data_IF_962143310261
#
_entry.id   IF_962143310261
#
_cell.length_a   1.000
_cell.length_b   1.000
_cell.length_c   1.000
_cell.angle_alpha   90.00
_cell.angle_beta   90.00
_cell.angle_gamma   90.00
#
_symmetry.space_group_name_H-M   'P 1'
#
loop_
_entity.id
_entity.type
_entity.pdbx_description
1 polymer ?
#
# COMPACT_ATOMS: atom_id res chain seq x y z
N UNK A 1 5.23 -5.12 -24.23
CA UNK A 1 4.16 -4.24 -24.38
C UNK A 1 4.19 -2.72 -24.86
N UNK A 2 3.22 -2.17 -25.39
CA UNK A 2 3.42 -1.20 -26.26
C UNK A 2 2.27 -0.48 -24.83
N UNK A 3 3.12 0.59 -24.32
CA UNK A 3 2.24 1.89 -23.76
C UNK A 3 2.14 3.40 -24.11
N UNK A 4 2.44 3.61 -25.22
CA UNK A 4 2.53 5.04 -25.69
C UNK A 4 0.56 5.41 -26.33
N UNK A 5 -0.27 4.45 -25.71
CA UNK A 5 -1.32 5.39 -26.43
C UNK A 5 -2.04 6.39 -25.52
N UNK A 6 -1.17 6.92 -24.70
CA UNK A 6 -1.53 8.20 -23.91
C UNK A 6 -0.21 9.07 -23.96
N UNK A 7 -0.59 10.04 -23.96
CA UNK A 7 0.26 11.00 -24.17
C UNK A 7 1.17 10.63 -23.07
N UNK A 8 2.81 11.79 -23.02
CA UNK A 8 3.53 11.05 -21.98
C UNK A 8 2.85 12.03 -20.61
N UNK A 9 2.56 13.09 -20.66
CA UNK A 9 1.84 13.99 -19.86
C UNK A 9 0.77 13.44 -19.11
N UNK A 10 -0.25 13.05 -20.02
CA UNK A 10 -1.30 12.19 -19.26
C UNK A 10 -0.92 10.93 -18.89
N UNK A 11 0.19 9.89 -19.41
CA UNK A 11 -0.16 8.92 -18.63
C UNK A 11 1.13 9.33 -16.92
N UNK A 12 1.83 10.23 -16.96
CA UNK A 12 2.59 10.39 -15.82
C UNK A 12 1.70 11.02 -14.81
N UNK A 13 0.28 11.80 -15.44
CA UNK A 13 -0.85 12.28 -14.30
C UNK A 13 -1.49 11.68 -14.03
N UNK A 14 -1.68 10.12 -14.72
CA UNK A 14 -3.17 9.17 -14.26
C UNK A 14 -1.64 7.94 -12.97
N UNK A 15 -0.51 7.76 -13.67
CA UNK A 15 0.59 7.33 -12.63
C UNK A 15 0.46 7.75 -11.42
N UNK A 16 0.36 9.26 -10.89
CA UNK A 16 0.45 9.91 -9.98
C UNK A 16 -0.64 9.75 -9.14
N UNK A 17 -1.89 10.34 -9.69
CA UNK A 17 -3.16 10.22 -9.68
C UNK A 17 -3.50 8.74 -8.84
N UNK A 18 -2.92 7.73 -9.53
CA UNK A 18 -3.06 6.18 -8.44
C UNK A 18 -2.42 5.93 -7.64
N UNK A 19 -1.14 6.62 -7.35
CA UNK A 19 -0.30 6.98 -6.09
C UNK A 19 -1.13 7.67 -5.32
N UNK A 20 -1.79 8.70 -5.39
CA UNK A 20 -2.09 9.11 -4.53
C UNK A 20 -3.30 8.61 -3.62
N UNK A 21 -4.09 8.23 -4.91
CA UNK A 21 -5.34 7.70 -4.00
C UNK A 21 -4.77 6.24 -3.65
N UNK A 22 -4.04 5.46 -3.94
CA UNK A 22 -3.96 4.50 -3.01
C UNK A 22 -3.48 4.93 -1.76
N UNK A 23 -2.37 5.77 -1.69
CA UNK A 23 -2.51 6.40 -0.38
C UNK A 23 -3.16 6.58 0.74
N UNK A 24 -3.79 7.61 0.02
CA UNK A 24 -4.84 8.29 0.92
C UNK A 24 -6.08 7.27 1.10
N UNK A 25 -6.05 6.14 0.67
CA UNK A 25 -7.03 4.83 1.03
C UNK A 25 -6.42 4.03 1.78
N UNK A 26 -4.70 4.18 1.90
CA UNK A 26 -4.02 3.40 3.15
C UNK A 26 -3.57 1.99 2.65
N UNK A 27 -4.10 1.72 1.32
CA UNK A 27 -3.96 0.77 0.50
C UNK A 27 -2.76 0.28 0.30
N UNK A 28 -1.81 -0.97 0.81
CA UNK A 28 -0.73 -1.10 0.01
C UNK A 28 -0.90 -1.74 -1.12
N UNK A 29 -2.04 -2.09 -1.78
CA UNK A 29 -2.24 -2.66 -3.64
C UNK A 29 -3.22 -2.29 -3.79
N UNK A 30 -4.00 -2.19 -5.02
CA UNK A 30 -5.05 -1.85 -5.49
C UNK A 30 -4.92 -1.84 -7.01
N UNK A 31 -6.25 -2.06 -7.62
CA UNK A 31 -6.39 -1.18 -9.03
C UNK A 31 -7.31 -0.73 -9.15
N UNK A 32 -7.19 0.46 -10.28
CA UNK A 32 -7.81 1.59 -10.51
C UNK A 32 -8.15 1.63 -11.68
N UNK A 33 -9.04 2.35 -11.83
CA UNK A 33 -10.05 2.49 -13.77
C UNK A 33 -9.94 3.89 -13.36
N UNK A 34 -9.96 4.08 -15.11
CA UNK A 34 -9.90 5.76 -15.02
C UNK A 34 -10.71 5.49 -16.61
N UNK A 35 -11.34 6.21 -16.23
CA UNK A 35 -12.13 7.26 -17.68
C UNK A 35 -10.99 8.58 -18.07
N UNK A 36 -10.73 8.91 -19.39
CA UNK A 36 -9.98 9.96 -19.82
C UNK A 36 -11.40 10.56 -20.51
N UNK A 37 -11.92 11.67 -20.18
CA UNK A 37 -12.37 12.25 -21.00
C UNK A 37 -11.64 13.87 -21.49
N UNK A 38 -11.32 14.65 -22.51
CA UNK A 38 -11.23 15.92 -22.86
C UNK A 38 -9.59 15.80 -22.48
N UNK A 39 -8.68 14.56 -22.28
CA UNK A 39 -7.89 14.86 -21.64
C UNK A 39 -7.55 15.08 -20.49
N UNK A 40 -8.84 14.95 -19.48
CA UNK A 40 -8.84 14.72 -17.78
C UNK A 40 -9.13 13.40 -17.62
N UNK A 41 -8.48 12.67 -16.82
CA UNK A 41 -8.56 11.75 -16.06
C UNK A 41 -9.29 11.66 -15.05
N UNK A 42 -10.38 10.59 -14.93
CA UNK A 42 -11.35 10.67 -14.10
C UNK A 42 -11.55 9.07 -13.23
N UNK A 43 -11.07 9.24 -12.32
CA UNK A 43 -11.29 7.67 -11.26
C UNK A 43 -12.73 7.15 -11.55
N UNK A 44 -12.92 5.98 -11.95
CA UNK A 44 -14.28 5.34 -12.00
C UNK A 44 -14.36 4.33 -10.96
N UNK A 45 -13.63 3.59 -11.00
CA UNK A 45 -12.98 2.38 -9.66
C UNK A 45 -11.87 2.51 -9.06
N UNK A 46 -12.15 2.51 -7.77
CA UNK A 46 -10.83 2.51 -6.99
C UNK A 46 -10.83 1.80 -5.49
N UNK A 47 -11.60 1.02 -5.23
CA UNK A 47 -11.84 0.74 -3.96
C UNK A 47 -11.78 -1.17 -3.99
N UNK A 48 -10.76 -1.47 -4.84
CA UNK A 48 -9.97 -2.76 -5.09
C UNK A 48 -8.77 -2.67 -4.85
N UNK A 49 -8.78 -3.50 -3.12
CA UNK A 49 -6.98 -3.36 -2.64
C UNK A 49 -7.07 -5.13 -2.20
N UNK A 50 -7.90 -5.63 -2.73
CA UNK A 50 -7.07 -7.11 -3.42
C UNK A 50 -7.78 -7.74 -4.88
N UNK A 51 -7.12 -6.76 -5.86
CA UNK A 51 -7.28 -7.14 -7.34
C UNK A 51 -7.03 -8.57 -7.65
N UNK A 52 -7.82 -9.34 -8.63
CA UNK A 52 -7.64 -10.29 -9.42
C UNK A 52 -6.90 -9.81 -9.97
N UNK A 53 -5.50 -10.31 -10.29
CA UNK A 53 -4.25 -10.46 -11.24
C UNK A 53 -3.91 -11.94 -11.49
N UNK A 54 -5.21 -11.88 -12.54
CA UNK A 54 -4.86 -13.69 -13.36
C UNK A 54 -4.12 -13.13 -14.36
N UNK A 55 -2.91 -14.11 -14.62
CA UNK A 55 -1.87 -13.94 -15.80
C UNK A 55 -2.40 -13.46 -17.17
N UNK A 56 -3.74 -14.28 -17.83
CA UNK A 56 -4.32 -14.08 -18.70
C UNK A 56 -5.40 -12.84 -18.97
N UNK A 57 -5.88 -12.06 -18.03
CA UNK A 57 -6.20 -10.64 -18.09
C UNK A 57 -5.22 -9.78 -17.62
N UNK A 58 -4.41 -9.80 -17.12
CA UNK A 58 -3.24 -8.41 -17.10
C UNK A 58 -1.89 -9.11 -17.76
N UNK A 59 -2.18 -10.21 -18.69
CA UNK A 59 -0.72 -10.41 -19.63
C UNK A 59 0.73 -10.85 -18.53
N UNK A 60 1.20 -11.63 -18.88
CA UNK A 60 2.81 -12.07 -18.10
C UNK A 60 3.81 -11.35 -17.68
N UNK A 61 3.53 -10.20 -18.61
CA UNK A 61 5.02 -8.80 -18.09
C UNK A 61 4.33 -8.11 -16.77
N UNK A 62 2.82 -7.63 -16.52
CA UNK A 62 2.21 -6.89 -15.22
C UNK A 62 1.89 -8.26 -14.43
N UNK A 63 1.76 -9.66 -14.45
CA UNK A 63 2.06 -10.75 -13.45
C UNK A 63 3.26 -10.98 -12.63
N UNK A 64 3.97 -10.99 -13.52
CA UNK A 64 5.65 -10.89 -13.00
C UNK A 64 6.23 -9.74 -12.07
N UNK A 65 5.70 -8.60 -12.83
CA UNK A 65 5.96 -7.11 -12.27
C UNK A 65 5.58 -7.28 -10.71
N UNK A 66 3.96 -7.58 -10.76
CA UNK A 66 3.19 -7.11 -9.76
C UNK A 66 3.72 -8.59 -8.25
N UNK A 67 3.81 -9.58 -8.82
CA UNK A 67 4.54 -11.25 -7.96
C UNK A 67 5.78 -9.98 -7.89
N UNK A 68 6.82 -9.87 -8.19
CA UNK A 68 7.68 -9.14 -7.64
C UNK A 68 7.93 -7.70 -6.98
N UNK A 69 7.07 -7.21 -6.99
CA UNK A 69 6.63 -5.93 -6.15
C UNK A 69 6.17 -6.14 -4.81
N UNK A 70 5.07 -7.36 -5.13
CA UNK A 70 4.30 -7.72 -3.50
C UNK A 70 5.14 -8.49 -2.66
N UNK A 71 6.50 -9.47 -3.57
CA UNK A 71 7.04 -10.14 -2.86
C UNK A 71 8.19 -9.33 -2.23
N UNK A 72 8.76 -8.59 -2.59
CA UNK A 72 9.58 -7.52 -1.95
C UNK A 72 8.84 -6.97 -1.09
N UNK A 73 7.48 -6.46 -0.74
CA UNK A 73 6.84 -5.36 -0.07
C UNK A 73 6.74 -6.32 1.30
N UNK A 74 6.50 -7.53 1.33
CA UNK A 74 6.29 -8.27 2.35
C UNK A 74 7.53 -8.89 2.73
N UNK A 75 8.75 -9.03 2.17
CA UNK A 75 9.94 -9.36 2.77
C UNK A 75 9.95 -8.34 3.60
N UNK A 76 10.41 -7.26 3.05
CA UNK A 76 10.79 -5.69 3.67
C UNK A 76 10.25 -5.77 5.01
N UNK A 77 8.36 -5.73 4.96
CA UNK A 77 7.68 -5.79 6.08
C UNK A 77 8.13 -6.94 6.88
N UNK A 78 8.65 -8.34 6.98
CA UNK A 78 9.04 -9.24 7.48
C UNK A 78 10.56 -9.12 8.20
N UNK A 79 11.63 -8.39 7.91
CA UNK A 79 12.26 -8.24 8.18
C UNK A 79 13.16 -6.30 8.98
N UNK A 80 11.81 -6.00 8.84
CA UNK A 80 11.73 -4.63 9.23
C UNK A 80 10.96 -4.40 10.16
N UNK A 81 10.01 -4.73 10.25
CA UNK A 81 8.78 -4.83 11.17
C UNK A 81 7.87 -4.41 11.19
N UNK A 82 8.06 -3.03 10.16
CA UNK A 82 6.95 -2.03 9.96
C UNK A 82 5.43 -2.33 9.83
N UNK A 83 4.03 -2.03 10.30
CA UNK A 83 2.97 -2.45 9.73
C UNK A 83 2.60 -2.21 9.01
N UNK A 84 1.38 -2.85 8.02
CA UNK A 84 0.90 -2.05 6.97
C UNK A 84 -0.31 -1.16 8.06
N UNK A 85 -0.32 0.12 7.13
CA UNK A 85 -1.03 1.20 7.73
C UNK A 85 -2.59 0.95 7.17
N UNK A 86 -3.61 -0.33 7.44
CA UNK A 86 -4.65 0.03 6.40
C UNK A 86 -5.60 0.80 6.58
N UNK A 87 -5.62 1.86 7.53
CA UNK A 87 -6.85 2.82 7.72
C UNK A 87 -6.23 3.84 6.78
N UNK A 88 -7.41 4.61 5.82
CA UNK A 88 -7.32 5.76 5.03
C UNK A 88 -6.45 6.68 5.49
N UNK A 89 -5.91 7.54 4.90
CA UNK A 89 -4.84 8.77 5.24
C UNK A 89 -5.22 9.54 4.41
N UNK A 90 -6.32 10.04 4.14
CA UNK A 90 -7.29 11.29 3.87
C UNK A 90 -7.09 12.95 4.43
N UNK A 91 -6.98 13.15 5.84
CA UNK A 91 -7.06 13.43 6.48
C UNK A 91 -5.25 14.71 6.17
N UNK A 92 -4.02 13.31 5.66
CA UNK A 92 -2.99 14.31 5.38
C UNK A 92 -3.34 14.67 4.16
N UNK A 93 -3.48 14.00 2.65
CA UNK A 93 -4.04 14.43 2.26
C UNK A 93 -4.53 15.72 1.92
N UNK A 94 -5.64 15.55 2.69
CA UNK A 94 -5.83 17.55 2.73
C UNK A 94 -5.80 17.98 3.46
N UNK A 95 -4.66 18.36 4.33
CA UNK A 95 -4.03 18.55 5.02
C UNK A 95 -5.00 19.23 6.13
N UNK A 96 -5.97 18.03 6.63
CA UNK A 96 -6.70 18.71 8.25
C UNK A 96 -6.51 18.01 9.32
N UNK A 97 -5.19 17.37 9.11
CA UNK A 97 -4.64 16.00 10.28
C UNK A 97 -3.88 15.01 10.01
N UNK A 98 -3.37 14.28 10.73
CA UNK A 98 -2.84 12.95 10.47
C UNK A 98 -3.88 11.93 10.63
N UNK A 99 -3.06 11.00 9.90
CA UNK A 99 -3.92 9.90 9.79
C UNK A 99 -4.52 9.04 11.53
N UNK A 100 -5.46 9.59 12.03
CA UNK A 100 -5.76 8.88 13.18
C UNK A 100 -6.72 7.69 13.35
N UNK A 101 -7.47 7.32 11.85
CA UNK A 101 -7.78 5.94 12.16
C UNK A 101 -9.87 7.18 11.89
N UNK A 102 -10.79 5.75 12.42
CA UNK A 102 -12.35 6.60 13.14
C UNK A 102 -12.20 7.33 14.08
N UNK A 103 -13.12 7.94 14.40
CA UNK A 103 -13.17 9.19 15.94
C UNK A 103 -13.62 7.73 16.93
N UNK A 104 -12.90 7.39 17.93
CA UNK A 104 -13.23 6.12 18.80
C UNK A 104 -12.37 5.72 18.51
N UNK A 105 -11.38 5.53 17.49
CA UNK A 105 -10.37 4.24 17.61
C UNK A 105 -9.40 4.03 18.78
N UNK A 106 -9.45 2.85 18.86
CA UNK A 106 -8.55 2.98 20.16
C UNK A 106 -6.60 3.11 19.93
N UNK A 107 -6.61 4.45 20.74
CA UNK A 107 -5.18 4.81 20.35
C UNK A 107 -3.93 3.62 20.49
N UNK A 108 -3.22 3.93 19.56
CA UNK A 108 -2.55 2.30 19.04
C UNK A 108 -1.29 2.71 20.83
N UNK A 109 -1.32 1.55 21.07
CA UNK A 109 -0.66 0.97 22.35
C UNK A 109 0.95 0.73 21.84
N UNK A 110 1.33 2.19 21.31
CA UNK A 110 2.60 1.66 20.67
C UNK A 110 4.07 2.43 21.70
N UNK A 111 3.96 1.84 23.07
CA UNK A 111 4.51 2.57 24.02
C UNK A 111 4.34 1.77 25.11
N UNK A 112 4.30 0.45 25.62
CA UNK A 112 4.85 -0.62 26.27
C UNK A 112 5.86 -1.37 26.11
N UNK A 113 6.99 -0.63 26.54
CA UNK A 113 8.27 -1.36 27.05
C UNK A 113 8.08 -2.87 27.50
N UNK A 114 8.30 -3.56 26.23
CA UNK A 114 8.22 -5.07 26.64
C UNK A 114 9.51 -5.22 28.22
N UNK A 115 8.39 -5.64 29.23
CA UNK A 115 9.31 -5.95 30.26
C UNK A 115 10.20 -7.18 29.97
N UNK A 116 11.44 -7.14 29.72
CA UNK A 116 12.59 -8.49 29.65
C UNK A 116 12.14 -9.37 30.66
N UNK A 117 12.06 -10.93 30.16
CA UNK A 117 12.33 -11.64 31.38
C UNK A 117 13.67 -12.20 31.95
N UNK A 118 14.13 -12.68 33.07
CA UNK A 118 15.20 -13.06 33.65
C UNK A 118 15.75 -13.77 32.86
N UNK A 119 16.85 -13.74 32.08
CA UNK A 119 17.73 -15.34 32.13
C UNK A 119 17.92 -16.27 32.77
N UNK A 120 17.27 -17.67 32.47
CA UNK A 120 17.36 -18.81 33.41
C UNK A 120 18.94 -18.80 33.49
N UNK A 121 19.58 -18.60 34.69
CA UNK A 121 21.28 -19.34 34.96
C UNK A 121 21.76 -20.61 34.57
N UNK A 122 23.01 -20.18 34.11
CA UNK A 122 23.70 -21.10 34.09
C UNK A 122 23.80 -22.62 35.08
N UNK A 123 23.74 -23.62 34.66
CA UNK A 123 24.32 -24.70 35.98
C UNK A 123 25.23 -25.38 35.01
N UNK A 124 26.71 -24.92 36.21
CA UNK A 124 27.85 -26.09 36.00
C UNK A 124 27.26 -26.76 37.25
N UNK A 125 27.94 -28.12 36.90
CA UNK A 125 28.34 -29.16 37.74
C UNK A 125 29.36 -30.05 36.86
N UNK A 126 30.75 -29.99 37.51
CA UNK A 126 31.18 -30.28 38.17
C UNK A 126 32.01 -32.18 37.93
#
# INVERSE_FOLDING_TARGET
MDHQYLTPELGARIVKDAQTINQALGYEMNTIEFAVKDGVPYAIDFLNPAPDFERDRITEFYFEHVVEKMARLVIDRALNGKASNPWPRWEEMLGIGAAAGFTGAPKSAAGQKSVAAPAAGAAQRS
#
